data_IF_529906293472
#
_entry.id   IF_529906293472
#
_cell.length_a   1.000
_cell.length_b   1.000
_cell.length_c   1.000
_cell.angle_alpha   90.00
_cell.angle_beta   90.00
_cell.angle_gamma   90.00
#
_symmetry.space_group_name_H-M   'P 1'
#
loop_
_entity.id
_entity.type
_entity.pdbx_description
1 polymer ?
#
# COMPACT_ATOMS: atom_id res chain seq x y z
N UNK A 1 -2.99 3.04 20.29
CA UNK A 1 -1.16 3.73 19.81
C UNK A 1 -1.17 3.00 18.32
N UNK A 2 -0.12 4.04 17.50
CA UNK A 2 0.01 3.75 16.56
C UNK A 2 1.15 3.21 16.50
N UNK A 3 1.81 2.41 15.83
CA UNK A 3 2.83 1.64 14.82
C UNK A 3 3.73 2.96 13.62
N UNK A 4 4.99 3.10 13.59
CA UNK A 4 5.57 3.61 12.35
C UNK A 4 5.44 2.38 11.44
N UNK A 5 5.45 3.18 10.49
CA UNK A 5 4.86 2.27 8.74
C UNK A 5 6.60 2.31 8.28
N UNK A 6 6.70 1.55 7.72
CA UNK A 6 7.79 1.03 7.06
C UNK A 6 7.29 0.77 5.58
N UNK A 7 7.78 1.24 4.59
CA UNK A 7 7.74 1.29 3.29
C UNK A 7 8.71 0.62 2.50
N UNK A 8 9.13 -1.12 1.84
CA UNK A 8 10.18 -1.51 1.56
C UNK A 8 10.15 -0.94 0.44
N UNK A 9 11.72 -1.45 -0.30
CA UNK A 9 11.77 -1.03 -1.52
C UNK A 9 11.26 -1.37 -2.72
N UNK A 10 10.28 -2.34 -2.61
CA UNK A 10 9.57 -2.80 -4.09
C UNK A 10 7.86 -2.17 -3.46
N UNK A 11 7.64 -1.82 -2.56
CA UNK A 11 6.49 -1.20 -2.33
C UNK A 11 6.69 0.48 -2.56
N UNK A 12 7.70 0.88 -2.25
CA UNK A 12 8.78 2.46 -2.63
C UNK A 12 8.49 2.73 -4.34
N UNK A 13 9.08 1.81 -4.83
CA UNK A 13 9.08 1.78 -6.37
C UNK A 13 7.92 1.73 -6.95
N UNK A 14 7.18 0.45 -6.67
CA UNK A 14 5.38 0.32 -7.05
C UNK A 14 4.79 2.18 -7.06
N UNK A 15 4.78 2.22 -5.79
CA UNK A 15 4.34 3.75 -5.68
C UNK A 15 5.13 4.99 -6.66
N UNK A 16 6.20 5.04 -6.85
CA UNK A 16 6.53 6.07 -7.74
C UNK A 16 6.08 6.05 -9.28
N UNK A 17 5.93 4.46 -9.58
CA UNK A 17 5.71 4.39 -10.54
C UNK A 17 4.66 4.73 -10.71
N UNK A 18 3.28 4.15 -9.88
CA UNK A 18 1.93 4.86 -10.06
C UNK A 18 1.48 6.62 -10.33
N UNK A 19 2.37 7.02 -9.53
CA UNK A 19 2.41 8.58 -9.28
C UNK A 19 2.79 8.82 -10.46
N UNK A 20 4.14 8.36 -11.02
CA UNK A 20 4.69 9.09 -12.07
C UNK A 20 3.56 9.25 -13.92
N UNK A 21 2.85 7.81 -13.32
CA UNK A 21 1.56 7.58 -14.56
C UNK A 21 0.78 8.38 -14.34
N UNK A 22 0.03 8.71 -13.32
CA UNK A 22 -0.79 10.00 -13.04
C UNK A 22 -0.64 11.11 -13.34
N UNK A 23 0.70 11.49 -12.83
CA UNK A 23 1.48 12.85 -13.24
C UNK A 23 1.41 13.36 -14.47
N UNK A 24 1.76 12.32 -15.48
CA UNK A 24 2.26 12.26 -16.32
C UNK A 24 0.58 12.73 -17.25
N UNK A 25 -0.13 12.51 -16.96
CA UNK A 25 -1.78 12.53 -17.27
C UNK A 25 -2.28 13.78 -16.72
N UNK A 26 -2.49 13.62 -15.14
CA UNK A 26 -3.26 14.74 -14.53
C UNK A 26 -2.16 15.32 -13.32
N UNK A 27 -1.74 15.93 -13.34
CA UNK A 27 -1.05 16.32 -11.93
C UNK A 27 -1.84 16.58 -10.56
N UNK A 28 -2.78 16.97 -10.72
CA UNK A 28 -3.81 16.98 -9.70
C UNK A 28 -4.34 15.33 -9.17
N UNK A 29 -4.65 14.58 -10.14
CA UNK A 29 -4.65 12.99 -9.89
C UNK A 29 -3.92 12.31 -9.08
N UNK A 30 -2.55 12.74 -9.47
CA UNK A 30 -1.32 12.47 -8.76
C UNK A 30 -1.18 12.63 -7.53
N UNK A 31 -1.42 13.61 -6.94
CA UNK A 31 -1.82 14.46 -5.96
C UNK A 31 -2.92 14.01 -4.48
N UNK A 32 -3.82 13.56 -5.52
CA UNK A 32 -5.17 12.74 -4.86
C UNK A 32 -4.87 11.30 -4.45
N UNK A 33 -3.53 10.64 -5.35
CA UNK A 33 -3.59 9.46 -5.23
C UNK A 33 -2.50 9.35 -4.36
N UNK A 34 -1.44 10.24 -3.92
CA UNK A 34 -0.76 10.41 -2.95
C UNK A 34 -1.26 10.81 -1.62
N UNK A 35 -2.26 11.53 -1.62
CA UNK A 35 -2.91 11.43 -0.63
C UNK A 35 -3.78 10.32 0.04
N UNK A 36 -4.44 9.52 -0.77
CA UNK A 36 -5.30 8.47 -0.40
C UNK A 36 -4.27 7.09 -0.17
N UNK A 37 -3.13 7.12 -0.27
CA UNK A 37 -2.13 6.22 -0.03
C UNK A 37 -1.88 6.67 1.51
N UNK A 38 -1.16 7.89 1.76
CA UNK A 38 -1.18 8.26 2.95
C UNK A 38 -2.10 8.05 3.98
N UNK A 39 -3.22 7.88 3.52
CA UNK A 39 -4.65 7.62 4.42
C UNK A 39 -4.75 6.48 4.77
N UNK A 40 -4.15 5.61 3.71
CA UNK A 40 -4.26 4.32 4.15
C UNK A 40 -2.86 3.85 5.33
N UNK A 41 -1.69 4.23 5.34
CA UNK A 41 -0.54 4.37 5.93
C UNK A 41 -1.05 4.97 7.51
N UNK A 42 -1.59 5.75 7.26
CA UNK A 42 -1.83 6.26 8.81
C UNK A 42 -2.91 5.38 9.33
N UNK A 43 -4.25 5.04 8.49
CA UNK A 43 -5.06 3.88 9.25
C UNK A 43 -4.30 2.44 9.24
N UNK A 44 -3.23 1.63 8.81
CA UNK A 44 -2.74 0.76 8.85
C UNK A 44 -1.70 0.43 10.41
N UNK A 45 -1.36 1.89 10.04
CA UNK A 45 -0.34 2.11 11.34
C UNK A 45 -1.60 2.36 12.85
N UNK A 46 -2.75 3.11 13.14
CA UNK A 46 -3.55 3.29 14.22
C UNK A 46 -3.66 1.57 14.25
N UNK A 47 -4.34 1.20 13.23
CA UNK A 47 -5.14 -0.28 13.48
C UNK A 47 -4.89 -1.71 12.77
N UNK A 48 -3.58 -2.30 12.99
CA UNK A 48 -2.75 -3.14 12.23
C UNK A 48 -4.10 -4.07 11.51
N UNK A 49 -4.56 -4.72 12.55
CA UNK A 49 -5.31 -6.00 12.56
C UNK A 49 -6.53 -5.56 11.77
N UNK A 50 -7.03 -4.36 11.40
CA UNK A 50 -8.05 -3.83 11.28
C UNK A 50 -8.51 -4.88 10.01
N UNK A 51 -7.30 -4.77 8.97
CA UNK A 51 -7.86 -5.19 7.79
C UNK A 51 -7.87 -6.98 7.36
N UNK A 52 -8.34 -7.42 6.56
CA UNK A 52 -8.33 -8.64 6.36
C UNK A 52 -6.61 -9.47 5.87
N UNK A 53 -6.50 -10.05 6.30
CA UNK A 53 -5.39 -11.11 5.89
C UNK A 53 -5.81 -11.83 4.79
N UNK A 54 -5.32 -12.03 3.32
CA UNK A 54 -5.37 -12.03 2.61
C UNK A 54 -4.50 -13.28 1.83
N UNK A 55 -3.26 -13.36 2.63
CA UNK A 55 -2.15 -14.32 2.17
C UNK A 55 -0.98 -14.44 2.92
N UNK A 56 -0.69 -15.65 3.94
CA UNK A 56 -0.19 -15.70 5.19
C UNK A 56 -0.62 -14.48 6.17
N UNK A 57 0.68 -13.65 7.06
CA UNK A 57 0.19 -12.55 7.74
C UNK A 57 0.28 -11.28 7.14
N UNK A 58 -0.15 -11.46 5.61
CA UNK A 58 -0.19 -10.22 4.87
C UNK A 58 -1.99 -10.33 4.78
N UNK A 59 -1.92 -8.50 5.31
CA UNK A 59 -3.19 -7.98 5.31
C UNK A 59 -3.17 -6.86 3.72
N UNK A 60 -4.55 -6.51 3.63
CA UNK A 60 -5.32 -6.01 2.59
C UNK A 60 -5.78 -4.48 2.74
N UNK A 61 -5.45 -3.37 2.42
CA UNK A 61 -6.05 -2.40 2.63
C UNK A 61 -5.93 -1.93 1.28
N UNK A 62 -7.53 -1.27 0.60
CA UNK A 62 -8.02 -0.58 -0.42
C UNK A 62 -7.64 0.64 -0.43
N UNK A 63 -7.03 1.27 -1.78
CA UNK A 63 -7.23 2.84 -1.48
C UNK A 63 -8.15 3.58 -2.40
N UNK A 64 -8.57 4.49 -1.81
CA UNK A 64 -9.79 4.74 -1.63
C UNK A 64 -9.58 5.58 -2.79
N UNK A 65 -11.08 4.71 -4.15
CA UNK A 65 -10.34 6.04 -5.56
C UNK A 65 -9.72 5.14 -6.64
N UNK A 66 -8.98 4.79 -6.07
CA UNK A 66 -7.93 4.23 -7.52
C UNK A 66 -7.90 2.66 -7.47
N UNK A 67 -7.40 2.35 -8.55
CA UNK A 67 -7.54 0.62 -8.66
C UNK A 67 -6.20 -0.19 -8.00
N UNK A 68 -5.52 0.63 -6.34
CA UNK A 68 -4.69 0.32 -6.02
C UNK A 68 -5.34 -0.66 -4.65
N UNK A 69 -4.17 -1.73 -4.02
CA UNK A 69 -3.92 -1.56 -2.99
C UNK A 69 -3.00 -1.80 -2.01
N UNK A 70 -3.15 -1.42 -0.87
CA UNK A 70 -1.86 -1.56 0.02
C UNK A 70 -1.55 -3.01 0.31
N UNK A 71 -0.63 -4.01 0.74
CA UNK A 71 -0.26 -5.12 1.17
C UNK A 71 0.63 -4.84 2.44
N UNK A 72 0.79 -5.44 3.48
CA UNK A 72 1.45 -5.13 4.44
C UNK A 72 0.86 -6.63 5.74
N UNK A 73 2.58 -6.16 6.20
CA UNK A 73 2.39 -7.34 7.59
C UNK A 73 2.67 -6.04 8.87
N UNK A 74 1.80 -7.53 10.12
CA UNK A 74 2.71 -6.20 11.11
C UNK A 74 3.77 -6.95 11.61
N UNK A 75 4.78 -6.19 12.50
CA UNK A 75 6.16 -6.86 13.63
C UNK A 75 5.69 -6.25 14.79
N UNK A 76 5.91 -6.56 15.55
CA UNK A 76 6.06 -6.18 17.06
C UNK A 76 5.94 -4.52 17.10
N UNK A 77 6.96 -3.53 16.59
CA UNK A 77 7.28 -2.44 16.78
C UNK A 77 6.96 -1.84 15.82
N UNK A 78 6.38 -2.49 14.82
CA UNK A 78 6.29 -1.78 13.46
C UNK A 78 5.04 -2.34 12.00
N UNK A 79 5.02 -1.49 11.61
CA UNK A 79 4.06 -2.10 10.21
C UNK A 79 5.37 -2.05 8.90
N UNK A 80 5.23 -3.16 7.73
CA UNK A 80 5.50 -3.05 7.13
C UNK A 80 5.10 -3.10 5.92
N UNK A 81 5.12 -2.05 4.55
CA UNK A 81 4.18 -2.01 3.61
C UNK A 81 5.39 -2.71 2.25
N UNK A 82 4.86 -3.75 2.09
CA UNK A 82 5.60 -4.77 0.75
C UNK A 82 5.24 -4.38 -0.38
N UNK A 83 3.95 -3.62 -0.69
CA UNK A 83 3.31 -3.45 -1.67
C UNK A 83 2.52 -2.66 -2.00
N UNK A 84 2.76 -1.39 -3.01
CA UNK A 84 1.00 -0.95 -3.25
C UNK A 84 1.27 -1.17 -4.64
N UNK A 85 -0.09 -2.13 -5.12
CA UNK A 85 -0.29 -2.97 -6.36
C UNK A 85 -1.49 -2.86 -6.95
N UNK A 86 -1.62 -2.26 -8.17
CA UNK A 86 -2.69 -2.30 -9.33
C UNK A 86 -3.43 -4.18 -9.06
N UNK A 87 -4.81 -3.18 -8.87
CA UNK A 87 -5.73 -4.35 -8.81
C UNK A 87 -5.83 -5.63 -9.88
N UNK A 88 -5.29 -5.10 -11.55
CA UNK A 88 -5.19 -5.82 -12.40
C UNK A 88 -4.06 -6.54 -13.01
N UNK A 89 -2.82 -6.51 -11.73
CA UNK A 89 -1.99 -7.28 -12.39
C UNK A 89 -2.23 -8.54 -11.02
N UNK A 90 -1.39 -9.27 -11.74
CA UNK A 90 -1.06 -10.61 -10.96
C UNK A 90 -0.71 -10.73 -9.54
N UNK A 91 -1.72 -11.00 -8.65
CA UNK A 91 -1.07 -11.16 -7.04
C UNK A 91 -0.13 -11.96 -6.99
N UNK A 92 0.68 -13.41 -7.66
CA UNK A 92 1.78 -14.20 -7.32
C UNK A 92 2.79 -13.24 -7.42
N UNK A 93 2.91 -12.04 -8.08
CA UNK A 93 4.19 -11.32 -8.27
C UNK A 93 4.34 -10.53 -6.20
N UNK A 94 3.94 -10.09 -5.78
CA UNK A 94 3.81 -9.51 -4.59
C UNK A 94 3.70 -11.09 -3.71
N UNK A 95 3.10 -11.87 -3.65
CA UNK A 95 2.80 -12.94 -3.15
C UNK A 95 4.11 -14.01 -2.96
N UNK A 96 4.70 -13.73 -4.13
CA UNK A 96 6.37 -14.20 -4.13
C UNK A 96 7.68 -13.33 -3.30
N UNK A 97 7.57 -12.12 -2.54
CA UNK A 97 7.69 -11.86 -1.60
C UNK A 97 7.63 -11.67 -0.23
N UNK A 98 6.51 -12.46 0.00
CA UNK A 98 6.29 -13.08 1.24
C UNK A 98 6.54 -14.77 1.39
#
# INVERSE_FOLDING_TARGET
MSLPVVVDYDAQAEFDEAFDWYEARNAAKAVQFAEAVRAVFARIGAQPRAHTMVYKDVRRAVVQGFPYCVYYFEEPQQVVVMSVFHTSRDPAIWQGRR
#
